data_IF_942212621413
#
_entry.id   IF_942212621413
#
_cell.length_a   1.000
_cell.length_b   1.000
_cell.length_c   1.000
_cell.angle_alpha   90.00
_cell.angle_beta   90.00
_cell.angle_gamma   90.00
#
_symmetry.space_group_name_H-M   'P 1'
#
loop_
_entity.id
_entity.type
_entity.pdbx_description
1 polymer ?
#
# COMPACT_ATOMS: atom_id res chain seq x y z
N UNK A 1 -15.72 16.44 7.96
CA UNK A 1 -15.21 15.41 7.28
C UNK A 1 -15.14 14.56 6.41
N UNK A 2 -15.09 14.67 4.83
CA UNK A 2 -16.06 13.81 4.56
C UNK A 2 -15.07 12.54 4.54
N UNK A 3 -16.04 11.19 4.71
CA UNK A 3 -15.56 9.85 4.26
C UNK A 3 -14.88 9.42 2.93
N UNK A 4 -14.72 10.36 2.03
CA UNK A 4 -14.01 10.15 1.12
C UNK A 4 -12.82 10.32 0.69
N UNK A 5 -12.18 10.72 1.90
CA UNK A 5 -10.35 10.52 2.41
C UNK A 5 -9.78 9.25 2.82
N UNK A 6 -10.84 8.71 3.51
CA UNK A 6 -10.51 6.97 3.87
C UNK A 6 -10.37 6.05 2.99
N UNK A 7 -11.40 6.02 1.91
CA UNK A 7 -11.72 5.29 0.98
C UNK A 7 -10.03 5.25 -0.34
N UNK A 8 -9.44 6.51 -0.55
CA UNK A 8 -8.11 6.95 -0.95
C UNK A 8 -6.81 5.96 -0.01
N UNK A 9 -7.00 5.84 1.02
CA UNK A 9 -6.16 5.65 1.60
C UNK A 9 -6.21 4.12 1.33
N UNK A 10 -7.13 3.06 1.47
CA UNK A 10 -7.37 1.46 1.04
C UNK A 10 -7.80 1.31 0.09
N UNK A 11 -7.67 2.13 -0.98
CA UNK A 11 -8.09 1.86 -2.83
C UNK A 11 -6.93 0.56 -2.77
N UNK A 12 -7.56 -0.71 -2.93
CA UNK A 12 -6.82 -1.98 -3.64
C UNK A 12 -7.00 -2.21 -4.78
N UNK A 13 -7.41 -1.40 -5.52
CA UNK A 13 -7.04 -1.52 -7.34
C UNK A 13 -5.72 -1.51 -7.67
N UNK A 14 -4.55 -1.29 -7.08
CA UNK A 14 -3.26 -1.91 -7.68
C UNK A 14 -2.67 -2.93 -7.67
N UNK A 15 -2.48 -3.32 -8.49
CA UNK A 15 -1.69 -4.53 -9.49
C UNK A 15 -0.02 -4.57 -8.44
N UNK A 16 -0.54 -4.74 -7.21
CA UNK A 16 1.27 -5.03 -6.64
C UNK A 16 1.73 -5.83 -6.91
N UNK A 17 3.25 -5.84 -7.69
CA UNK A 17 3.79 -7.29 -7.97
C UNK A 17 4.57 -7.78 -6.75
N UNK A 18 4.24 -9.22 -6.95
CA UNK A 18 4.98 -9.98 -5.57
C UNK A 18 5.85 -9.63 -5.02
N UNK A 19 7.07 -9.12 -5.61
CA UNK A 19 8.29 -9.06 -4.57
C UNK A 19 8.42 -7.63 -4.38
N UNK A 20 7.00 -6.48 -4.20
CA UNK A 20 6.59 -5.70 -3.31
C UNK A 20 6.40 -6.07 -2.22
N UNK A 21 6.13 -7.00 -2.11
CA UNK A 21 5.57 -7.46 -0.32
C UNK A 21 6.26 -8.31 -0.03
N UNK A 22 7.73 -9.03 -0.19
CA UNK A 22 8.93 -9.30 0.15
C UNK A 22 9.88 -7.77 0.60
N UNK A 23 9.43 -6.92 -0.30
CA UNK A 23 10.50 -5.72 -0.01
C UNK A 23 9.77 -5.04 1.47
N UNK A 24 8.35 -4.90 1.43
CA UNK A 24 7.26 -4.43 2.42
C UNK A 24 8.00 -4.92 3.50
N UNK A 25 7.66 -6.47 3.92
CA UNK A 25 8.09 -7.09 5.26
C UNK A 25 9.68 -6.62 5.38
N UNK A 26 10.19 -7.29 4.52
CA UNK A 26 11.89 -7.13 4.50
C UNK A 26 12.52 -5.50 5.33
N UNK A 27 11.67 -4.74 4.85
CA UNK A 27 11.49 -3.12 5.18
C UNK A 27 11.06 -2.89 6.98
N UNK A 28 9.66 -3.54 7.14
CA UNK A 28 9.14 -4.23 8.53
C UNK A 28 10.14 -4.66 9.20
N UNK A 29 10.47 -5.23 8.88
CA UNK A 29 11.43 -5.69 10.07
C UNK A 29 12.67 -5.53 10.44
N UNK A 30 13.64 -4.26 9.16
CA UNK A 30 14.68 -3.72 9.66
C UNK A 30 14.19 -2.82 10.42
N UNK A 31 12.97 -2.37 10.26
CA UNK A 31 12.91 -1.04 10.94
C UNK A 31 12.28 -1.48 12.53
N UNK A 32 11.75 -2.98 12.58
CA UNK A 32 11.74 -2.97 14.19
C UNK A 32 12.93 -3.17 14.74
N UNK A 33 13.60 -3.77 14.40
CA UNK A 33 14.46 -4.43 14.90
C UNK A 33 15.66 -2.80 15.59
N UNK A 34 15.60 -1.49 15.35
CA UNK A 34 15.93 -0.52 16.02
C UNK A 34 14.86 -0.54 17.49
N UNK A 35 14.25 -0.55 16.85
CA UNK A 35 12.59 -0.05 17.67
C UNK A 35 12.49 -1.44 19.15
N UNK A 36 13.20 -2.32 18.78
CA UNK A 36 13.09 -3.33 19.86
C UNK A 36 14.67 -3.23 20.84
N UNK A 37 15.49 -3.22 20.11
CA UNK A 37 16.81 -2.95 20.91
C UNK A 37 17.41 -1.45 21.46
N UNK A 38 16.17 -0.51 21.37
CA UNK A 38 16.05 0.64 22.01
C UNK A 38 15.27 0.80 23.39
N UNK A 39 14.48 -0.20 22.69
CA UNK A 39 13.05 0.00 24.31
C UNK A 39 13.60 -0.72 25.54
N UNK A 40 13.80 -0.01 26.64
CA UNK A 40 14.59 -0.63 27.80
C UNK A 40 13.02 -0.91 28.78
N UNK A 41 12.97 -2.04 28.90
CA UNK A 41 12.12 -2.89 29.96
C UNK A 41 12.86 -2.32 31.18
N UNK A 42 12.19 -2.10 32.34
CA UNK A 42 12.17 -1.92 33.75
C UNK A 42 11.43 -3.39 34.46
N UNK A 43 11.84 -4.36 34.85
CA UNK A 43 11.40 -5.17 35.90
C UNK A 43 11.62 -4.57 37.60
N UNK A 44 10.08 -4.45 37.84
CA UNK A 44 9.60 -3.56 38.74
C UNK A 44 9.46 -4.60 40.08
N UNK A 45 9.36 -3.99 41.29
CA UNK A 45 9.13 -4.95 42.22
C UNK A 45 7.83 -5.58 42.71
N UNK A 46 7.08 -5.56 41.55
CA UNK A 46 6.13 -7.08 41.30
C UNK A 46 6.04 -7.75 40.58
N UNK A 47 7.58 -8.17 40.23
CA UNK A 47 7.97 -8.86 38.82
C UNK A 47 7.44 -8.61 37.70
N UNK A 48 6.65 -7.34 37.05
CA UNK A 48 5.92 -7.36 36.33
C UNK A 48 6.81 -6.44 35.04
N UNK A 49 6.88 -6.78 33.83
CA UNK A 49 7.65 -5.72 33.07
C UNK A 49 6.75 -4.90 32.67
N UNK A 50 7.58 -3.82 32.65
CA UNK A 50 7.26 -2.54 32.30
C UNK A 50 7.74 -1.34 31.20
N UNK A 51 7.37 -1.27 30.00
CA UNK A 51 8.50 -0.26 28.88
C UNK A 51 8.98 0.95 29.65
N UNK A 52 9.90 1.16 29.77
CA UNK A 52 10.62 2.71 30.44
C UNK A 52 10.09 3.37 29.20
N UNK A 53 9.90 5.16 29.36
CA UNK A 53 9.74 5.78 28.66
C UNK A 53 10.69 5.87 27.44
N UNK A 54 10.91 5.51 26.36
CA UNK A 54 12.01 5.14 24.80
C UNK A 54 11.43 6.58 24.08
N UNK A 55 12.29 7.08 24.10
CA UNK A 55 12.19 8.70 22.80
C UNK A 55 12.59 7.49 21.61
N UNK A 56 13.15 6.32 21.53
CA UNK A 56 13.29 5.60 20.31
C UNK A 56 12.04 5.49 19.27
N UNK A 57 11.02 5.35 20.41
CA UNK A 57 9.69 4.76 19.63
C UNK A 57 9.55 6.09 18.61
N UNK A 58 9.10 7.08 19.07
CA UNK A 58 8.84 8.54 18.26
C UNK A 58 9.98 8.66 17.14
N UNK A 59 11.35 8.17 17.10
CA UNK A 59 12.01 8.45 16.23
C UNK A 59 11.90 7.36 15.06
N UNK A 60 11.61 6.24 15.56
CA UNK A 60 11.08 5.12 14.23
C UNK A 60 9.44 5.49 13.86
N UNK A 61 8.32 5.95 14.58
CA UNK A 61 7.37 6.33 14.11
C UNK A 61 8.04 7.49 13.02
N UNK A 62 8.67 8.34 13.33
CA UNK A 62 8.66 9.82 12.74
C UNK A 62 9.36 9.02 11.23
N UNK A 63 10.42 8.13 11.33
CA UNK A 63 10.79 7.07 10.27
C UNK A 63 10.41 6.64 9.29
N UNK A 64 9.17 6.16 9.79
CA UNK A 64 8.25 5.32 9.08
C UNK A 64 7.35 6.06 8.01
N UNK A 65 6.86 7.56 8.86
CA UNK A 65 6.52 8.51 8.46
C UNK A 65 6.93 9.37 6.74
N UNK A 66 8.44 9.60 7.49
CA UNK A 66 8.96 10.09 6.07
C UNK A 66 9.66 8.88 4.93
N UNK A 67 9.76 7.71 5.63
CA UNK A 67 9.88 6.09 4.74
C UNK A 67 8.57 6.83 4.15
N UNK A 68 7.46 7.01 4.10
CA UNK A 68 6.05 6.79 3.25
C UNK A 68 5.68 7.97 2.66
N UNK A 69 6.05 9.03 3.19
CA UNK A 69 6.06 10.41 2.27
C UNK A 69 6.87 10.34 0.90
N UNK A 70 7.96 9.51 1.01
CA UNK A 70 9.19 9.52 0.12
C UNK A 70 8.84 8.67 -0.69
N UNK A 71 8.19 7.56 -0.30
CA UNK A 71 7.97 6.52 -1.11
C UNK A 71 6.39 6.95 -1.59
N UNK A 72 5.82 7.66 -1.61
CA UNK A 72 4.34 8.26 -1.81
C UNK A 72 4.77 9.27 -2.85
N UNK A 73 5.81 9.77 -2.48
CA UNK A 73 6.37 10.98 -3.95
C UNK A 73 6.73 10.55 -4.85
N UNK A 74 7.72 9.39 -5.00
CA UNK A 74 8.40 8.84 -5.86
C UNK A 74 7.76 8.14 -6.60
N UNK A 75 6.56 7.51 -6.24
CA UNK A 75 5.72 6.53 -6.43
C UNK A 75 4.60 7.17 -7.26
N UNK A 76 3.61 8.24 -6.97
CA UNK A 76 3.46 9.27 -7.47
C UNK A 76 3.96 9.86 -8.34
N UNK A 77 5.01 10.24 -8.66
CA UNK A 77 5.50 10.64 -10.16
C UNK A 77 5.71 9.56 -10.91
N UNK A 78 6.07 8.40 -10.74
CA UNK A 78 6.52 7.50 -11.59
C UNK A 78 5.62 6.31 -12.21
N UNK A 79 5.14 6.40 -13.55
CA UNK A 79 4.88 4.75 -14.02
C UNK A 79 3.54 4.01 -13.35
N UNK A 80 3.33 3.82 -12.00
CA UNK A 80 2.43 3.23 -11.81
C UNK A 80 1.16 3.90 -11.96
N UNK A 81 0.67 4.64 -12.48
CA UNK A 81 -0.56 5.67 -12.62
C UNK A 81 -0.87 4.93 -14.07
N UNK A 82 0.54 5.08 -14.48
CA UNK A 82 0.41 4.84 -16.20
C UNK A 82 -0.27 3.45 -16.58
N UNK A 83 0.11 2.49 -15.67
CA UNK A 83 -0.11 0.78 -16.10
C UNK A 83 -1.60 0.91 -15.62
N UNK A 84 -2.26 1.88 -14.99
CA UNK A 84 -3.29 1.40 -14.47
C UNK A 84 -4.56 2.40 -15.53
N UNK A 85 -3.51 3.09 -16.12
CA UNK A 85 -4.43 3.62 -17.40
C UNK A 85 -4.76 2.74 -18.51
N UNK A 86 -3.74 2.09 -18.82
CA UNK A 86 -3.17 1.25 -19.80
C UNK A 86 -4.36 0.19 -19.71
N UNK A 87 -4.86 -0.47 -18.47
CA UNK A 87 -5.94 -1.57 -17.74
C UNK A 87 -6.89 -1.18 -18.22
N UNK A 88 -7.65 -0.18 -17.60
CA UNK A 88 -8.95 0.57 -17.63
C UNK A 88 -9.24 0.57 -19.12
N UNK A 89 -8.26 1.23 -19.73
CA UNK A 89 -8.39 1.73 -21.44
C UNK A 89 -8.53 -0.11 -22.15
N UNK A 90 -7.52 -1.13 -21.91
CA UNK A 90 -7.81 -2.38 -22.46
C UNK A 90 -9.09 -3.15 -22.23
N UNK A 91 -9.54 -2.80 -21.15
CA UNK A 91 -10.74 -3.32 -20.68
C UNK A 91 -12.18 -2.92 -21.60
N UNK A 92 -12.36 -1.19 -21.64
CA UNK A 92 -13.31 -0.73 -22.23
C UNK A 92 -12.87 -0.81 -23.49
N UNK A 93 -12.10 -1.40 -24.42
CA UNK A 93 -11.89 -1.82 -25.97
C UNK A 93 -12.39 -3.04 -26.13
N UNK A 94 -11.83 -4.01 -25.46
CA UNK A 94 -12.72 -5.37 -24.95
C UNK A 94 -13.72 -5.54 -24.93
N UNK A 95 -14.63 -4.63 -23.97
CA UNK A 95 -15.90 -4.89 -23.70
C UNK A 95 -16.71 -4.14 -24.60
N UNK A 96 -16.24 -2.63 -25.69
CA UNK A 96 -16.70 -2.39 -26.64
C UNK A 96 -16.89 -3.20 -28.05
N UNK A 97 -15.30 -4.19 -28.21
CA UNK A 97 -15.45 -5.17 -28.68
C UNK A 97 -16.04 -6.25 -28.74
N UNK A 98 -16.60 -7.31 -27.31
CA UNK A 98 -17.52 -7.97 -27.10
C UNK A 98 -18.72 -7.67 -27.48
N UNK A 99 -19.34 -6.22 -27.15
CA UNK A 99 -20.64 -5.99 -27.92
C UNK A 99 -20.62 -5.85 -29.08
N UNK A 100 -20.21 -5.48 -29.99
CA UNK A 100 -19.92 -5.04 -31.42
C UNK A 100 -20.21 -6.40 -32.06
N UNK A 101 -19.40 -7.65 -31.55
CA UNK A 101 -19.88 -9.03 -32.07
C UNK A 101 -20.80 -9.06 -31.35
N UNK A 102 -21.78 -9.11 -30.81
CA UNK A 102 -22.87 -9.76 -30.17
C UNK A 102 -24.37 -8.77 -31.13
N UNK A 103 -23.91 -7.32 -31.75
CA UNK A 103 -24.68 -7.06 -32.09
C UNK A 103 -24.56 -7.40 -33.39
N UNK A 104 -23.66 -7.77 -34.39
CA UNK A 104 -23.29 -8.37 -35.40
C UNK A 104 -23.81 -9.65 -35.15
N UNK A 105 -23.63 -10.40 -34.73
CA UNK A 105 -24.70 -11.49 -34.73
C UNK A 105 -26.12 -12.07 -34.60
N UNK A 106 -26.32 -11.11 -33.91
CA UNK A 106 -27.79 -10.45 -33.52
C UNK A 106 -28.25 -10.03 -34.82
N UNK A 107 -27.90 -9.02 -35.69
CA UNK A 107 -28.28 -9.21 -37.07
C UNK A 107 -28.31 -9.86 -38.12
N UNK A 108 -27.32 -11.14 -37.90
CA UNK A 108 -27.30 -12.24 -38.93
C UNK A 108 -28.58 -13.02 -38.38
N UNK A 109 -28.91 -13.22 -37.33
CA UNK A 109 -29.77 -14.20 -36.87
C UNK A 109 -31.33 -14.01 -37.22
N UNK A 110 -31.66 -12.64 -38.09
CA UNK A 110 -33.12 -12.40 -38.89
C UNK A 110 -32.88 -12.20 -39.98
#
# INVERSE_FOLDING_TARGET
MSSFSLRYLFSSELFVPSWAYELALGLGMVLSLPLIWTTNYEVREDNLIYAKKNCGFMFAFVGIILVRLFLRKKLTGSRLQRYNYYFILHEHDILNTARSYQLSQSLIRH
#
